data_IF_476208562154
#
_entry.id   IF_476208562154
#
_cell.length_a   1.000
_cell.length_b   1.000
_cell.length_c   1.000
_cell.angle_alpha   90.00
_cell.angle_beta   90.00
_cell.angle_gamma   90.00
#
_symmetry.space_group_name_H-M   'P 1'
#
loop_
_entity.id
_entity.type
_entity.pdbx_description
1 polymer ?
#
# COMPACT_ATOMS: atom_id res chain seq x y z
N UNK A 1 -30.33 25.98 -1.59
CA UNK A 1 -31.28 27.40 -2.66
C UNK A 1 -30.80 28.59 -1.64
N UNK A 2 -30.43 29.56 -2.04
CA UNK A 2 -30.27 30.81 -1.63
C UNK A 2 -31.07 31.58 -2.26
N UNK A 3 -32.30 32.31 -1.36
CA UNK A 3 -33.18 33.46 -1.35
C UNK A 3 -33.09 34.49 -0.87
N UNK A 4 -33.12 35.66 -1.70
CA UNK A 4 -32.82 37.12 -0.76
C UNK A 4 -34.39 37.87 -1.46
N UNK A 5 -35.13 38.11 -0.49
CA UNK A 5 -36.22 38.59 -0.57
C UNK A 5 -36.45 39.94 0.43
N UNK A 6 -36.76 41.27 -0.78
CA UNK A 6 -36.63 42.25 -0.40
C UNK A 6 -38.08 42.94 0.25
N UNK A 7 -39.26 42.19 0.32
CA UNK A 7 -40.42 42.50 0.62
C UNK A 7 -41.18 41.66 1.54
N UNK A 8 -42.22 41.90 2.24
CA UNK A 8 -42.91 40.80 3.59
C UNK A 8 -44.08 40.51 2.32
N UNK A 9 -44.33 39.21 2.42
CA UNK A 9 -45.14 38.66 1.79
C UNK A 9 -45.43 37.78 0.81
N UNK A 10 -44.37 37.07 0.51
CA UNK A 10 -43.87 36.72 -0.56
C UNK A 10 -45.17 35.01 -0.39
N UNK A 11 -46.31 34.83 -1.59
CA UNK A 11 -47.08 34.14 -1.62
C UNK A 11 -46.42 32.26 -1.87
N UNK A 12 -47.00 31.41 -1.10
CA UNK A 12 -46.42 29.82 -1.34
C UNK A 12 -46.37 29.51 -3.44
N UNK A 13 -47.96 30.08 -3.54
CA UNK A 13 -48.12 29.99 -5.16
C UNK A 13 -47.06 30.47 -6.22
N UNK A 14 -46.41 31.72 -5.40
CA UNK A 14 -45.30 32.31 -6.37
C UNK A 14 -44.06 31.33 -6.57
N UNK A 15 -43.96 31.43 -5.23
CA UNK A 15 -42.58 30.58 -4.68
C UNK A 15 -42.55 29.14 -5.24
N UNK A 16 -43.90 28.29 -5.71
CA UNK A 16 -43.86 27.05 -6.58
C UNK A 16 -43.60 27.31 -7.89
N UNK A 17 -44.39 28.21 -8.49
CA UNK A 17 -43.87 28.53 -9.99
C UNK A 17 -42.63 28.96 -9.83
N UNK A 18 -42.33 30.39 -9.38
CA UNK A 18 -40.75 30.26 -9.73
C UNK A 18 -39.94 29.26 -9.39
N UNK A 19 -39.62 28.28 -8.32
CA UNK A 19 -39.13 26.88 -7.95
C UNK A 19 -39.44 25.89 -9.60
N UNK A 20 -40.82 25.70 -9.97
CA UNK A 20 -40.71 25.08 -11.30
C UNK A 20 -39.89 25.76 -12.16
N UNK A 21 -40.09 27.25 -12.50
CA UNK A 21 -39.47 27.61 -13.40
C UNK A 21 -37.83 27.89 -13.54
N UNK A 22 -37.51 27.67 -12.21
CA UNK A 22 -36.23 27.53 -12.14
C UNK A 22 -35.35 26.04 -12.27
N UNK A 23 -36.23 25.05 -11.40
CA UNK A 23 -36.19 23.58 -12.55
C UNK A 23 -36.08 23.60 -13.47
N UNK A 24 -36.74 23.68 -14.64
CA UNK A 24 -37.19 23.88 -15.93
C UNK A 24 -35.60 24.66 -16.60
N UNK A 25 -35.05 25.87 -16.13
CA UNK A 25 -33.98 26.51 -16.23
C UNK A 25 -32.78 25.49 -15.98
N UNK A 26 -33.08 24.97 -14.81
CA UNK A 26 -31.64 24.34 -14.51
C UNK A 26 -31.56 23.39 -15.34
N UNK A 27 -32.47 22.28 -15.55
CA UNK A 27 -32.68 21.29 -16.38
C UNK A 27 -32.41 21.42 -18.28
N UNK A 28 -32.27 23.19 -18.69
CA UNK A 28 -31.97 23.62 -19.58
C UNK A 28 -30.14 23.16 -19.72
N UNK A 29 -29.81 23.75 -18.56
CA UNK A 29 -28.30 24.48 -18.52
C UNK A 29 -27.45 23.24 -18.27
N UNK A 30 -28.23 22.14 -17.28
CA UNK A 30 -27.67 20.60 -17.15
C UNK A 30 -27.54 19.86 -18.71
N UNK A 31 -28.82 20.20 -19.26
CA UNK A 31 -28.58 18.97 -20.48
C UNK A 31 -27.30 19.78 -21.53
N UNK A 32 -27.25 21.36 -21.69
CA UNK A 32 -26.30 22.16 -22.28
C UNK A 32 -24.56 21.29 -21.83
N UNK A 33 -24.64 21.71 -20.31
CA UNK A 33 -23.10 21.23 -19.69
C UNK A 33 -22.95 19.62 -20.22
N UNK A 34 -24.17 18.65 -20.14
CA UNK A 34 -23.97 17.04 -20.29
C UNK A 34 -23.61 17.28 -22.32
N UNK A 35 -23.68 17.76 -22.90
CA UNK A 35 -23.58 18.02 -24.06
C UNK A 35 -22.19 17.98 -24.51
N UNK A 36 -21.63 18.59 -23.42
CA UNK A 36 -19.86 18.82 -23.96
C UNK A 36 -19.61 18.24 -23.26
N UNK A 37 -20.01 17.38 -21.59
CA UNK A 37 -19.05 16.46 -20.79
C UNK A 37 -20.00 15.52 -20.04
N UNK A 38 -20.51 14.13 -20.70
CA UNK A 38 -21.47 13.64 -20.02
C UNK A 38 -20.92 13.19 -18.62
N UNK A 39 -19.68 12.79 -18.51
CA UNK A 39 -19.11 12.15 -17.56
C UNK A 39 -17.76 12.39 -17.06
N UNK A 40 -17.29 12.24 -15.98
CA UNK A 40 -16.16 12.66 -15.53
C UNK A 40 -14.80 12.09 -16.59
N UNK A 41 -13.75 12.62 -16.52
CA UNK A 41 -12.99 12.20 -17.71
C UNK A 41 -11.80 10.80 -16.29
N UNK A 42 -12.01 9.80 -17.06
CA UNK A 42 -11.06 8.59 -16.35
C UNK A 42 -9.52 8.87 -16.60
N UNK A 43 -9.09 9.78 -17.22
CA UNK A 43 -7.71 9.90 -16.99
C UNK A 43 -7.78 11.34 -16.73
N UNK A 44 -7.18 11.81 -15.96
CA UNK A 44 -6.45 12.91 -15.18
C UNK A 44 -5.06 13.53 -16.31
N UNK A 45 -5.44 14.72 -16.27
CA UNK A 45 -4.34 15.56 -17.15
C UNK A 45 -3.22 14.78 -16.97
N UNK A 46 -1.74 14.53 -18.00
CA UNK A 46 -0.61 14.56 -17.73
C UNK A 46 0.28 15.75 -16.46
N UNK A 47 -0.15 16.90 -16.88
CA UNK A 47 0.48 17.82 -15.78
C UNK A 47 -0.19 17.66 -14.66
N UNK A 48 -1.72 17.37 -14.30
CA UNK A 48 -2.18 17.33 -13.03
C UNK A 48 -1.56 16.56 -12.29
N UNK A 49 -1.54 16.78 -11.07
CA UNK A 49 -0.97 15.89 -9.34
C UNK A 49 -1.78 14.88 -9.45
N UNK A 50 -1.10 13.79 -9.85
CA UNK A 50 -2.01 12.39 -9.52
C UNK A 50 -2.61 12.11 -7.75
N UNK A 51 -3.40 12.12 -7.45
CA UNK A 51 -3.17 11.58 -5.89
C UNK A 51 -3.60 10.41 -5.70
N UNK A 52 -2.58 9.20 -5.56
CA UNK A 52 -2.56 7.74 -4.97
C UNK A 52 -3.19 7.88 -3.64
N UNK A 53 -4.53 7.25 -3.55
CA UNK A 53 -4.65 6.70 -1.98
C UNK A 53 -4.01 5.20 -1.78
N UNK A 54 -3.09 5.44 -0.54
CA UNK A 54 -3.06 3.73 -0.42
C UNK A 54 -3.61 3.41 1.44
N UNK A 55 -3.82 2.55 1.67
CA UNK A 55 -4.38 2.18 2.60
C UNK A 55 -3.90 1.29 3.38
N UNK A 56 -2.93 1.42 5.24
CA UNK A 56 -1.94 0.46 5.56
C UNK A 56 -2.64 0.70 7.55
N UNK A 57 -2.06 -0.42 7.89
CA UNK A 57 -2.49 -0.73 8.90
C UNK A 57 -2.31 0.58 10.31
N UNK A 58 -3.07 1.22 10.96
CA UNK A 58 -2.60 1.48 12.04
C UNK A 58 -0.96 2.06 12.87
N UNK A 59 -1.39 0.65 12.94
CA UNK A 59 0.22 0.22 13.72
C UNK A 59 1.22 0.35 12.62
N UNK A 60 1.52 0.74 11.96
CA UNK A 60 2.35 0.53 10.67
C UNK A 60 3.31 2.18 10.57
N UNK A 61 2.08 2.68 10.91
CA UNK A 61 1.89 4.56 10.23
C UNK A 61 3.67 4.78 11.03
N UNK A 62 3.77 4.54 11.73
CA UNK A 62 4.88 4.70 13.19
C UNK A 62 6.24 4.42 11.78
N UNK A 63 6.09 3.14 11.28
CA UNK A 63 7.23 2.62 10.72
C UNK A 63 7.53 3.09 9.77
N UNK A 64 6.58 3.96 8.30
CA UNK A 64 6.59 4.70 8.11
C UNK A 64 6.79 5.86 7.71
N UNK A 65 6.51 6.81 8.91
CA UNK A 65 7.10 7.89 9.16
C UNK A 65 8.23 7.65 9.60
N UNK A 66 9.15 6.73 10.47
CA UNK A 66 9.99 6.70 11.04
C UNK A 66 10.59 7.43 12.32
N UNK A 67 11.62 7.27 13.16
CA UNK A 67 11.87 8.07 14.08
C UNK A 67 12.18 9.96 13.50
N UNK A 68 11.02 10.68 13.94
CA UNK A 68 11.09 11.99 13.53
C UNK A 68 10.61 12.51 11.72
N UNK A 69 10.11 11.91 11.46
CA UNK A 69 10.01 11.59 10.11
C UNK A 69 11.47 11.35 9.16
N UNK A 70 12.12 10.96 9.75
CA UNK A 70 13.36 10.57 8.76
C UNK A 70 13.40 9.41 7.40
N UNK A 71 12.29 8.54 7.49
CA UNK A 71 11.95 7.95 6.43
C UNK A 71 10.98 8.35 5.49
N UNK A 72 9.84 8.80 6.16
CA UNK A 72 9.50 9.79 4.94
C UNK A 72 9.85 11.26 4.39
N UNK A 73 10.92 11.76 5.05
CA UNK A 73 11.58 12.44 4.29
C UNK A 73 12.21 12.10 2.83
N UNK A 74 13.13 11.23 3.49
CA UNK A 74 14.04 10.52 2.65
C UNK A 74 13.69 9.77 1.48
N UNK A 75 12.04 9.83 1.58
CA UNK A 75 11.41 8.75 0.30
C UNK A 75 10.86 10.07 -0.46
N UNK A 76 10.29 11.05 0.38
CA UNK A 76 10.39 12.37 -0.45
C UNK A 76 10.87 13.33 -1.13
N UNK A 77 12.65 13.29 -0.84
CA UNK A 77 13.94 13.88 -1.16
C UNK A 77 14.22 12.72 -2.55
N UNK A 78 13.91 11.48 -2.32
CA UNK A 78 14.31 10.63 -3.33
C UNK A 78 13.59 10.55 -4.60
N UNK A 79 12.24 10.62 -4.56
CA UNK A 79 10.95 10.56 -5.16
C UNK A 79 10.36 12.04 -5.70
N UNK A 80 10.71 12.92 -4.69
CA UNK A 80 10.44 14.67 -5.46
C UNK A 80 8.50 14.64 -4.96
N UNK A 81 7.83 13.58 -4.32
CA UNK A 81 6.25 13.99 -4.42
C UNK A 81 5.99 13.80 -3.25
N UNK A 82 4.74 14.49 -3.31
CA UNK A 82 4.16 15.07 -1.22
C UNK A 82 3.51 14.06 -0.98
N UNK A 83 3.48 13.55 0.32
CA UNK A 83 3.24 11.96 1.41
C UNK A 83 2.15 13.18 2.39
N UNK A 84 1.17 12.87 2.33
CA UNK A 84 0.00 13.64 3.41
C UNK A 84 -0.49 11.87 4.32
N UNK A 85 -0.40 12.04 5.51
CA UNK A 85 -0.66 10.34 6.47
C UNK A 85 -1.80 10.82 7.04
N UNK A 86 -2.86 10.36 6.83
CA UNK A 86 -3.97 10.26 8.28
C UNK A 86 -3.82 9.36 8.95
N UNK A 87 -4.24 9.84 10.24
CA UNK A 87 -4.52 8.48 11.77
C UNK A 87 -5.14 7.71 11.53
N UNK A 88 -5.85 7.19 10.68
CA UNK A 88 -6.71 6.46 9.90
C UNK A 88 -6.19 4.86 9.28
N UNK A 89 -5.10 5.71 8.83
CA UNK A 89 -4.14 4.64 7.74
C UNK A 89 -4.00 5.06 6.86
N UNK A 90 -4.51 5.57 6.40
CA UNK A 90 -4.77 6.61 4.84
C UNK A 90 -3.56 7.02 4.18
N UNK A 91 -2.82 6.91 3.40
CA UNK A 91 -1.44 7.74 3.02
C UNK A 91 -2.04 8.48 1.66
N UNK A 92 -1.48 9.44 1.50
CA UNK A 92 -2.16 10.39 0.20
C UNK A 92 -0.62 10.68 -0.52
N UNK A 93 -0.35 10.08 -1.56
CA UNK A 93 0.47 10.39 -2.16
C UNK A 93 -0.06 11.26 -3.20
N UNK A 94 0.48 12.78 -3.62
CA UNK A 94 0.58 13.62 -5.00
C UNK A 94 1.82 13.81 -5.53
N UNK A 95 1.93 13.02 -6.53
CA UNK A 95 2.78 13.45 -7.14
C UNK A 95 2.62 13.85 -8.70
N UNK A 96 3.27 14.56 -9.51
CA UNK A 96 3.25 15.43 -10.52
C UNK A 96 3.87 14.67 -11.76
N UNK A 97 4.18 13.16 -11.62
CA UNK A 97 4.68 12.52 -12.20
C UNK A 97 4.20 10.82 -12.23
N UNK A 98 3.51 10.46 -12.79
CA UNK A 98 2.82 9.17 -13.15
C UNK A 98 3.82 8.12 -11.99
N UNK A 99 5.56 7.96 -12.67
CA UNK A 99 6.43 7.10 -12.18
C UNK A 99 6.87 7.46 -10.77
N UNK A 100 7.01 8.70 -10.50
CA UNK A 100 7.59 9.00 -9.04
C UNK A 100 6.42 8.45 -8.07
N UNK A 101 5.11 8.42 -8.21
CA UNK A 101 3.76 8.35 -7.77
C UNK A 101 3.64 6.88 -7.64
N UNK A 102 3.99 6.31 -8.78
CA UNK A 102 4.68 4.62 -8.70
C UNK A 102 5.60 3.99 -7.83
N UNK A 103 6.84 5.13 -8.08
CA UNK A 103 7.72 4.63 -7.10
C UNK A 103 8.41 4.73 -5.78
N UNK A 104 7.22 5.94 -5.25
CA UNK A 104 6.89 6.55 -4.14
C UNK A 104 5.91 5.08 -3.21
N UNK A 105 4.78 4.95 -4.07
CA UNK A 105 4.31 3.89 -3.79
C UNK A 105 4.70 2.45 -3.33
N UNK A 106 5.38 1.81 -4.48
CA UNK A 106 6.61 0.62 -3.94
C UNK A 106 7.17 0.47 -3.06
N UNK A 107 7.63 2.08 -2.62
CA UNK A 107 8.71 1.70 -1.60
C UNK A 107 8.25 1.91 -0.29
N UNK A 108 6.59 2.71 -0.31
CA UNK A 108 5.86 2.33 1.23
C UNK A 108 5.73 1.39 1.06
N UNK A 109 5.07 0.11 0.47
CA UNK A 109 4.67 -0.81 -0.36
C UNK A 109 5.71 -1.89 0.68
N UNK A 110 6.69 -1.96 0.07
CA UNK A 110 7.66 -2.40 0.69
C UNK A 110 8.55 -2.26 2.14
N UNK A 111 7.99 -1.16 2.84
CA UNK A 111 8.16 -0.76 4.13
C UNK A 111 7.45 -1.59 4.83
N UNK A 112 5.91 -1.53 3.88
CA UNK A 112 4.05 -1.47 5.18
C UNK A 112 4.54 -3.33 4.69
N UNK A 113 5.15 -4.63 3.52
CA UNK A 113 4.93 -5.18 2.96
C UNK A 113 5.31 -6.37 4.45
N UNK A 114 4.59 -6.90 4.61
CA UNK A 114 4.38 -8.01 5.57
C UNK A 114 4.92 -9.16 5.17
N UNK A 115 5.74 -10.24 5.95
CA UNK A 115 6.26 -11.41 5.10
C UNK A 115 4.79 -12.29 5.24
N UNK A 116 3.84 -12.47 4.49
CA UNK A 116 2.59 -12.99 4.81
C UNK A 116 2.78 -14.79 5.36
N UNK A 117 2.29 -15.05 6.20
CA UNK A 117 2.45 -16.83 6.37
C UNK A 117 1.78 -17.47 5.42
N UNK A 118 2.42 -18.07 4.89
CA UNK A 118 2.13 -19.08 3.68
C UNK A 118 2.96 -18.92 2.10
N UNK A 119 3.44 -17.25 2.36
CA UNK A 119 3.74 -16.57 1.08
C UNK A 119 5.54 -17.39 0.92
N UNK A 120 6.09 -17.78 -0.58
CA UNK A 120 7.39 -18.55 -1.13
C UNK A 120 7.75 -17.13 -1.31
N UNK A 121 9.48 -16.94 -0.52
CA UNK A 121 10.22 -15.35 -0.88
C UNK A 121 11.28 -16.50 -1.24
N UNK A 122 12.28 -15.12 -1.75
CA UNK A 122 13.97 -15.99 -2.17
C UNK A 122 14.15 -15.14 -1.16
N UNK A 123 15.02 -16.38 -0.26
CA UNK A 123 15.67 -15.02 1.02
C UNK A 123 17.46 -15.57 1.08
N UNK A 124 18.22 -14.40 1.71
CA UNK A 124 19.27 -14.42 1.36
C UNK A 124 19.83 -14.96 3.04
N UNK A 125 20.47 -16.18 2.53
CA UNK A 125 21.18 -16.88 4.19
C UNK A 125 22.12 -15.47 4.82
N UNK A 126 21.95 -15.03 6.17
CA UNK A 126 22.66 -14.38 6.89
C UNK A 126 23.66 -15.02 7.44
N UNK A 127 22.75 -15.80 8.15
CA UNK A 127 23.95 -16.85 9.06
C UNK A 127 23.29 -18.33 9.23
N UNK A 128 24.69 -18.66 9.65
CA UNK A 128 24.30 -20.57 9.75
C UNK A 128 24.26 -20.57 11.19
N UNK A 129 23.81 -21.54 11.44
CA UNK A 129 24.00 -21.90 13.32
C UNK A 129 23.87 -23.18 13.40
N UNK A 130 24.19 -24.08 14.17
CA UNK A 130 23.62 -25.50 14.48
C UNK A 130 22.87 -25.80 14.11
N UNK A 131 21.69 -25.43 14.78
CA UNK A 131 20.21 -25.64 15.46
C UNK A 131 19.68 -24.52 14.15
N UNK A 132 20.14 -24.36 12.83
CA UNK A 132 18.95 -23.77 11.64
C UNK A 132 19.72 -22.38 10.72
N UNK A 133 19.22 -21.97 10.07
CA UNK A 133 20.06 -20.98 9.37
C UNK A 133 18.77 -19.71 9.71
N UNK A 134 19.53 -17.85 9.51
CA UNK A 134 18.94 -17.03 9.53
C UNK A 134 18.44 -16.69 7.64
N UNK A 135 17.78 -16.25 7.49
CA UNK A 135 17.44 -16.05 5.99
C UNK A 135 16.66 -14.64 5.82
N UNK A 136 17.53 -13.45 5.51
CA UNK A 136 16.62 -11.94 5.35
C UNK A 136 15.88 -12.35 4.12
N UNK A 137 14.48 -11.95 4.36
CA UNK A 137 13.77 -12.30 3.16
C UNK A 137 12.72 -10.80 2.77
N UNK A 138 12.41 -9.94 3.75
CA UNK A 138 12.86 -8.08 2.99
C UNK A 138 13.55 -7.97 4.21
N UNK A 139 14.17 -6.72 3.79
CA UNK A 139 15.10 -5.48 3.88
C UNK A 139 14.85 -5.39 5.77
N UNK A 140 15.94 -6.09 6.63
CA UNK A 140 15.58 -5.52 7.96
C UNK A 140 14.22 -6.49 8.85
N UNK A 141 13.64 -7.59 7.83
CA UNK A 141 13.10 -9.02 8.26
C UNK A 141 13.74 -10.10 7.97
N UNK A 142 14.06 -10.61 8.92
CA UNK A 142 15.13 -11.93 9.20
C UNK A 142 14.05 -13.36 9.47
N UNK A 143 14.19 -14.02 9.00
CA UNK A 143 13.28 -15.46 10.00
C UNK A 143 14.81 -16.61 9.72
N UNK A 144 13.97 -17.42 10.45
CA UNK A 144 14.96 -18.69 11.44
C UNK A 144 14.33 -20.23 10.59
N UNK A 145 15.18 -20.75 9.54
CA UNK A 145 14.79 -22.00 9.23
C UNK A 145 15.48 -22.76 9.91
N UNK A 146 14.43 -24.03 10.57
CA UNK A 146 14.90 -25.03 11.65
C UNK A 146 16.11 -26.31 10.67
N UNK A 147 16.38 -26.48 11.38
CA UNK A 147 17.41 -27.56 10.62
C UNK A 147 16.25 -29.04 9.95
N UNK A 148 15.62 -29.10 10.87
CA UNK A 148 14.29 -30.36 10.44
C UNK A 148 13.32 -29.90 9.03
N UNK A 149 13.78 -28.47 8.89
CA UNK A 149 12.79 -27.58 7.66
C UNK A 149 13.65 -27.26 6.87
N UNK A 150 14.97 -27.30 6.80
CA UNK A 150 16.03 -27.16 4.70
C UNK A 150 15.98 -28.33 4.16
N UNK A 151 15.45 -29.69 4.69
CA UNK A 151 15.94 -30.51 3.35
C UNK A 151 14.50 -31.93 4.08
N UNK A 152 13.81 -32.67 2.38
CA UNK A 152 13.23 -33.87 3.65
C UNK A 152 13.84 -34.99 3.84
N UNK A 153 15.76 -34.82 3.43
CA UNK A 153 16.15 -36.00 4.12
C UNK A 153 16.85 -35.53 5.39
N UNK A 154 17.00 -36.82 5.91
CA UNK A 154 18.22 -36.16 7.07
C UNK A 154 19.31 -36.05 7.45
N UNK A 155 19.23 -34.37 7.48
CA UNK A 155 20.50 -33.77 7.39
C UNK A 155 21.31 -33.70 8.61
N UNK A 156 22.44 -34.11 8.73
CA UNK A 156 22.79 -34.23 10.18
C UNK A 156 23.88 -32.78 10.36
N UNK A 157 24.18 -31.69 8.97
CA UNK A 157 24.84 -30.25 9.34
C UNK A 157 23.91 -29.04 8.37
N UNK A 158 23.75 -28.00 8.95
CA UNK A 158 22.97 -26.90 8.28
C UNK A 158 23.95 -26.64 7.58
N UNK A 159 25.44 -26.72 7.54
CA UNK A 159 26.35 -26.35 6.88
C UNK A 159 26.59 -26.82 5.12
N UNK A 160 26.02 -27.68 5.38
CA UNK A 160 26.07 -29.04 3.95
C UNK A 160 25.23 -28.31 3.04
N UNK A 161 24.08 -27.63 3.56
CA UNK A 161 22.94 -27.66 2.11
C UNK A 161 23.08 -25.73 2.11
N UNK A 162 23.29 -25.10 3.14
CA UNK A 162 22.90 -23.66 2.93
C UNK A 162 24.15 -22.71 3.75
N UNK A 163 25.03 -22.00 2.24
CA UNK A 163 25.84 -21.65 2.45
C UNK A 163 25.31 -20.04 2.74
N UNK A 164 25.98 -19.04 4.00
CA UNK A 164 26.14 -17.96 4.07
C UNK A 164 26.60 -16.92 2.73
N UNK A 165 25.15 -16.20 2.44
CA UNK A 165 25.07 -15.19 1.47
C UNK A 165 24.27 -15.64 0.00
N UNK A 166 23.93 -17.23 0.40
CA UNK A 166 23.45 -18.02 -0.74
C UNK A 166 22.39 -17.04 -0.76
N UNK A 167 21.29 -17.55 -2.12
CA UNK A 167 19.76 -17.56 -1.73
C UNK A 167 19.19 -18.43 -1.85
N UNK A 168 18.19 -18.97 -1.18
CA UNK A 168 17.22 -20.08 -0.97
C UNK A 168 15.54 -19.75 -0.65
N UNK A 169 14.83 -20.52 -1.75
CA UNK A 169 13.49 -20.45 -1.65
C UNK A 169 12.61 -20.78 -0.27
N UNK A 170 12.21 -19.47 0.19
CA UNK A 170 11.55 -19.97 1.77
C UNK A 170 10.29 -19.49 2.23
N UNK A 171 9.59 -20.31 2.55
CA UNK A 171 7.99 -20.50 2.93
C UNK A 171 7.88 -20.06 4.21
N UNK A 172 6.93 -18.97 4.61
CA UNK A 172 6.76 -18.76 6.23
C UNK A 172 5.88 -19.39 6.95
N UNK A 173 6.09 -20.37 7.75
CA UNK A 173 4.85 -20.88 8.46
C UNK A 173 4.37 -20.38 9.34
N UNK A 174 4.73 -19.55 10.36
CA UNK A 174 4.86 -18.56 11.36
C UNK A 174 5.28 -17.41 11.47
N UNK A 175 4.41 -17.02 12.10
CA UNK A 175 4.80 -15.36 13.13
C UNK A 175 4.47 -15.41 14.33
N UNK A 176 6.01 -15.98 15.37
CA UNK A 176 5.51 -15.52 16.63
C UNK A 176 5.78 -14.17 17.26
N UNK A 177 4.86 -14.07 18.31
CA UNK A 177 4.30 -12.91 19.60
C UNK A 177 5.44 -11.98 19.06
N UNK A 178 7.10 -12.35 19.02
CA UNK A 178 7.79 -11.51 19.28
C UNK A 178 8.61 -11.16 18.05
N UNK A 179 7.50 -11.40 16.71
CA UNK A 179 8.06 -11.05 15.35
C UNK A 179 9.12 -11.88 14.70
N UNK A 180 9.63 -12.59 15.21
CA UNK A 180 10.04 -13.85 14.99
C UNK A 180 9.66 -14.81 13.49
N UNK A 181 10.09 -14.80 12.86
CA UNK A 181 9.41 -15.36 11.57
C UNK A 181 10.56 -16.74 11.13
N UNK A 182 9.36 -17.90 11.42
CA UNK A 182 9.62 -19.49 11.43
C UNK A 182 9.42 -19.63 9.77
N UNK A 183 10.45 -19.90 9.18
CA UNK A 183 10.60 -20.01 7.66
C UNK A 183 10.89 -22.00 7.40
N UNK A 184 10.33 -22.21 6.37
CA UNK A 184 10.59 -23.63 5.85
C UNK A 184 10.93 -23.47 4.54
N UNK A 185 11.89 -24.43 4.37
CA UNK A 185 12.27 -24.23 2.82
C UNK A 185 11.77 -25.78 2.03
N UNK A 186 11.48 -26.81 2.77
CA UNK A 186 11.26 -28.10 2.60
C UNK A 186 9.58 -27.86 1.76
N UNK A 187 8.82 -26.60 2.66
CA UNK A 187 7.56 -26.14 2.31
C UNK A 187 7.13 -25.28 1.05
N UNK A 188 8.71 -24.17 0.73
CA UNK A 188 8.65 -24.02 -0.34
C UNK A 188 9.10 -24.87 -1.52
N UNK A 189 9.84 -25.85 -0.92
CA UNK A 189 9.99 -26.93 -2.65
C UNK A 189 9.08 -27.92 -2.62
N UNK A 190 8.01 -28.48 -2.04
CA UNK A 190 6.75 -28.98 -2.06
C UNK A 190 5.31 -28.29 -2.88
N UNK A 191 5.61 -26.72 -2.98
CA UNK A 191 4.69 -26.28 -3.51
C UNK A 191 5.05 -25.85 -4.96
N UNK A 192 6.66 -26.22 -5.18
CA UNK A 192 6.67 -25.90 -6.95
C UNK A 192 6.43 -26.63 -8.09
N UNK A 193 6.19 -28.26 -6.98
CA UNK A 193 5.47 -29.53 -7.78
C UNK A 193 4.11 -29.85 -8.00
N UNK A 194 3.52 -28.70 -7.91
CA UNK A 194 1.58 -28.77 -8.27
C UNK A 194 1.95 -27.89 -9.42
#
# INVERSE_FOLDING_TARGET
LQMDIKIKGVDTTILEQAMEQARQGRLFILNKMLAVLSAPREDLSPYAPRMLTLTISVDKIKDVIGPGGKVINKIIAETGVKIDIEDDGRIFIAAVDTEAGEKAKQMIEDIVAEVEVGSIYQGKVTRVEKYGAFVEVLPGKEGLVHISQLADTHTARTEDICVVGDIIPVKVIEIDRMGRINLSRKEALASKTE
#
